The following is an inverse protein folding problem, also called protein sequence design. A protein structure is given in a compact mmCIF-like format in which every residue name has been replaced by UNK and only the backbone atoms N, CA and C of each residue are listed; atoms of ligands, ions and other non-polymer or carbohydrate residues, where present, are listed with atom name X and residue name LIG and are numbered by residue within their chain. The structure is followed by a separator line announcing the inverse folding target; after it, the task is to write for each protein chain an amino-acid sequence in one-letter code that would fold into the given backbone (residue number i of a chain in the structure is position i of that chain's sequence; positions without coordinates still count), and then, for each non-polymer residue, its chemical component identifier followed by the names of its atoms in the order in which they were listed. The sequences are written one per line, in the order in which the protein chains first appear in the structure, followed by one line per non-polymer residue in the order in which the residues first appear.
data_IF_893625205062
#
_entry.id   IF_893625205062
#
_cell.length_a   1.000
_cell.length_b   1.000
_cell.length_c   1.000
_cell.angle_alpha   90.00
_cell.angle_beta   90.00
_cell.angle_gamma   90.00
#
_symmetry.space_group_name_H-M   'P 1'
#
loop_
_entity.id
_entity.type
_entity.pdbx_description
1 polymer ?
#
# COMPACT_ATOMS: atom_id res chain seq x y z
N UNK A 1 -0.17 11.65 21.25
CA UNK A 1 1.52 12.89 21.29
C UNK A 1 2.82 12.32 21.06
N UNK A 2 3.40 12.91 20.01
CA UNK A 2 4.83 12.00 19.68
C UNK A 2 5.65 12.04 20.76
N UNK A 3 5.73 10.58 20.31
CA UNK A 3 7.07 9.83 21.26
C UNK A 3 8.19 9.63 20.85
N UNK A 4 9.84 9.52 21.54
CA UNK A 4 10.78 10.05 21.24
C UNK A 4 10.86 8.27 20.38
N UNK A 5 11.77 8.33 19.14
CA UNK A 5 12.02 7.73 18.05
C UNK A 5 10.95 7.69 16.98
N UNK A 6 9.68 8.51 17.50
CA UNK A 6 8.57 8.41 16.24
C UNK A 6 9.33 8.88 14.76
N UNK A 7 8.75 8.76 13.82
CA UNK A 7 8.64 8.85 12.85
C UNK A 7 7.29 9.94 12.57
N UNK A 8 7.99 10.69 12.11
CA UNK A 8 6.84 12.52 12.02
C UNK A 8 6.88 13.14 10.39
N UNK A 9 5.89 13.91 9.88
CA UNK A 9 6.11 14.25 8.94
C UNK A 9 5.69 16.03 9.10
N UNK A 10 6.61 17.13 9.21
CA UNK A 10 6.23 18.67 8.95
C UNK A 10 5.19 18.62 8.46
N UNK A 11 4.49 19.31 8.67
CA UNK A 11 2.67 19.52 7.80
C UNK A 11 2.95 20.47 6.86
N UNK A 12 3.94 21.62 7.38
CA UNK A 12 4.29 22.53 6.25
C UNK A 12 4.82 22.36 5.02
N UNK A 13 5.73 21.45 5.30
CA UNK A 13 6.67 21.52 4.09
C UNK A 13 6.86 19.83 3.34
N UNK A 14 6.31 19.38 4.45
CA UNK A 14 6.30 17.62 4.47
C UNK A 14 7.43 16.80 4.62
N UNK A 15 8.21 17.86 5.36
CA UNK A 15 9.65 16.95 5.28
C UNK A 15 9.70 16.22 6.42
N UNK A 16 10.48 14.71 6.22
CA UNK A 16 10.53 13.90 7.33
C UNK A 16 11.09 14.01 8.62
N UNK A 17 10.96 13.86 9.77
CA UNK A 17 11.96 13.92 11.33
C UNK A 17 11.66 12.51 12.05
N UNK A 18 12.71 12.56 12.90
CA UNK A 18 12.33 11.39 14.09
C UNK A 18 12.39 12.24 15.25
N UNK A 19 11.81 12.29 16.09
CA UNK A 19 11.58 12.33 17.44
C UNK A 19 12.93 12.30 18.33
N UNK A 20 13.69 12.90 18.72
CA UNK A 20 14.79 12.64 19.05
C UNK A 20 14.77 13.17 20.76
N UNK A 21 13.54 14.14 20.75
CA UNK A 21 13.45 14.91 22.78
C UNK A 21 11.95 15.17 22.53
N UNK A 22 11.15 14.74 23.69
CA UNK A 22 9.75 15.40 24.31
C UNK A 22 10.57 16.44 25.46
N UNK A 23 10.37 17.42 25.00
CA UNK A 23 10.29 18.67 26.09
C UNK A 23 9.29 19.08 26.78
N UNK A 24 8.07 18.72 26.38
CA UNK A 24 6.40 18.71 26.81
C UNK A 24 5.32 18.20 26.04
N UNK A 25 4.43 18.10 26.45
CA UNK A 25 3.21 17.69 25.59
C UNK A 25 3.07 18.24 24.21
N UNK A 26 3.27 19.45 24.11
CA UNK A 26 3.50 19.94 22.99
C UNK A 26 4.21 20.80 22.22
N UNK A 27 5.81 20.25 22.62
CA UNK A 27 7.16 20.52 22.69
C UNK A 27 7.80 19.39 22.23
N UNK A 28 8.65 19.59 21.02
CA UNK A 28 9.14 18.44 20.62
C UNK A 28 10.56 19.01 20.13
N UNK A 29 11.89 18.24 20.40
CA UNK A 29 12.74 18.52 19.39
C UNK A 29 12.89 17.26 18.25
N UNK A 30 12.92 17.96 17.44
CA UNK A 30 12.94 16.60 15.90
C UNK A 30 14.88 16.90 15.11
N UNK A 31 14.80 15.39 14.44
CA UNK A 31 15.96 15.24 14.00
C UNK A 31 15.64 15.52 12.41
N UNK A 32 15.58 16.25 11.19
CA UNK A 32 14.93 16.03 9.82
C UNK A 32 15.98 15.25 9.14
N UNK A 33 15.70 14.85 8.12
CA UNK A 33 16.00 14.05 6.78
C UNK A 33 17.68 14.54 6.18
N UNK A 34 17.65 16.23 5.89
CA UNK A 34 18.62 17.06 5.70
C UNK A 34 19.71 16.83 6.99
N UNK A 35 19.66 16.74 8.46
CA UNK A 35 20.12 16.55 9.83
C UNK A 35 19.98 17.42 10.32
N UNK A 36 19.48 18.89 10.30
CA UNK A 36 19.26 19.85 10.71
C UNK A 36 18.39 19.31 12.32
N UNK A 37 18.90 19.79 13.49
CA UNK A 37 18.17 19.32 15.06
C UNK A 37 17.54 20.55 15.06
N UNK A 38 15.54 20.70 15.01
CA UNK A 38 15.14 21.60 15.40
C UNK A 38 13.83 21.05 15.95
N UNK A 39 13.41 22.45 17.24
CA UNK A 39 12.83 22.47 17.73
C UNK A 39 11.11 22.44 17.05
N UNK A 40 9.95 21.88 17.71
CA UNK A 40 8.98 22.11 16.70
C UNK A 40 7.79 21.75 17.88
N UNK A 41 6.55 22.33 17.54
CA UNK A 41 5.20 22.30 18.37
C UNK A 41 4.69 20.99 17.67
N UNK A 42 3.77 20.04 18.47
CA UNK A 42 2.97 18.79 17.79
C UNK A 42 2.38 18.86 17.03
N UNK A 43 1.92 20.06 17.20
CA UNK A 43 0.36 20.75 16.19
C UNK A 43 1.46 20.71 14.59
N UNK A 44 2.44 20.82 14.47
CA UNK A 44 3.20 20.95 13.54
C UNK A 44 3.43 20.22 13.01
N UNK A 45 3.62 18.39 13.89
CA UNK A 45 3.65 17.61 13.14
C UNK A 45 2.65 16.83 12.81
N UNK A 46 2.73 15.77 11.94
CA UNK A 46 1.73 14.45 11.61
C UNK A 46 2.44 13.18 12.06
N UNK A 47 1.81 12.41 12.41
CA UNK A 47 2.15 11.18 12.66
C UNK A 47 2.13 10.40 11.31
N UNK A 48 3.43 9.90 10.89
CA UNK A 48 3.28 8.89 9.81
C UNK A 48 2.58 8.33 9.81
N UNK A 49 1.63 7.71 8.79
CA UNK A 49 0.65 7.04 8.74
C UNK A 49 1.07 5.47 8.10
N UNK A 50 1.26 4.65 9.45
CA UNK A 50 1.58 2.86 9.40
C UNK A 50 1.14 2.48 7.97
N UNK A 51 1.47 2.30 7.07
CA UNK A 51 1.57 1.09 6.11
C UNK A 51 0.45 -0.09 7.22
N UNK A 52 -0.94 -0.23 6.42
CA UNK A 52 -1.48 -1.97 7.33
C UNK A 52 -0.50 -2.78 7.24
N UNK A 53 -0.16 -3.85 8.49
CA UNK A 53 0.91 -4.75 8.08
C UNK A 53 0.13 -5.43 7.24
N UNK A 54 -1.32 -5.63 6.86
CA UNK A 54 -1.70 -6.57 5.91
C UNK A 54 -1.28 -5.64 4.22
N UNK A 55 -0.57 -4.97 4.28
CA UNK A 55 -0.41 -4.52 2.88
C UNK A 55 1.45 -4.54 2.66
N UNK A 56 2.03 -5.10 3.72
CA UNK A 56 2.80 -5.66 3.38
C UNK A 56 3.12 -7.16 3.31
N UNK A 57 1.72 -8.01 3.98
CA UNK A 57 1.99 -9.73 3.67
C UNK A 57 1.01 -9.44 2.16
N UNK A 58 0.22 -8.49 1.82
CA UNK A 58 -0.46 -8.72 0.49
C UNK A 58 1.10 -8.69 -0.73
N UNK A 59 1.76 -7.60 -0.59
CA UNK A 59 3.10 -7.69 -1.44
C UNK A 59 4.02 -8.79 -1.56
N UNK A 60 4.39 -9.73 0.15
CA UNK A 60 4.90 -10.64 -0.02
C UNK A 60 3.96 -11.98 -0.97
N UNK A 61 2.88 -12.09 -0.51
CA UNK A 61 2.19 -13.71 -1.11
C UNK A 61 1.64 -13.07 -2.24
N UNK A 62 1.56 -12.13 -2.52
CA UNK A 62 0.90 -11.98 -4.65
C UNK A 62 1.67 -12.44 -5.08
N UNK A 63 3.21 -13.05 -5.38
CA UNK A 63 3.96 -13.35 -6.34
C UNK A 63 3.22 -15.02 -5.78
N UNK A 64 3.28 -15.61 -5.04
CA UNK A 64 2.84 -16.98 -4.50
C UNK A 64 1.20 -16.92 -4.75
N UNK A 65 0.73 -16.34 -4.82
CA UNK A 65 -0.78 -16.19 -5.48
C UNK A 65 -0.96 -16.13 -6.42
N UNK A 66 -0.40 -15.51 -7.43
CA UNK A 66 -0.20 -15.04 -8.60
C UNK A 66 -0.13 -16.58 -9.14
N UNK A 67 1.03 -17.11 -8.70
CA UNK A 67 1.89 -18.63 -9.57
C UNK A 67 0.78 -19.14 -9.44
N UNK A 68 0.08 -19.69 -8.10
CA UNK A 68 -0.63 -20.88 -7.71
C UNK A 68 -1.92 -20.56 -8.61
N UNK A 69 -2.18 -19.56 -8.67
CA UNK A 69 -3.41 -19.33 -9.70
C UNK A 69 -3.37 -19.72 -10.97
N UNK A 70 -1.93 -19.68 -11.54
CA UNK A 70 -1.10 -20.08 -13.24
C UNK A 70 -1.51 -22.12 -13.43
N UNK A 71 -0.84 -22.11 -11.88
CA UNK A 71 -0.76 -23.65 -11.79
C UNK A 71 -2.62 -24.60 -12.13
N UNK A 72 -2.85 -24.22 -10.75
CA UNK A 72 -4.39 -24.03 -10.77
C UNK A 72 -5.21 -24.25 -11.92
N UNK A 73 -5.28 -23.17 -12.82
CA UNK A 73 -6.06 -22.57 -13.96
C UNK A 73 -6.87 -24.11 -14.41
N UNK A 74 -7.67 -24.16 -14.10
CA UNK A 74 -8.92 -25.11 -14.40
C UNK A 74 -8.79 -25.12 -16.09
N UNK A 75 -8.35 -26.29 -16.78
CA UNK A 75 -8.39 -25.71 -18.35
C UNK A 75 -9.53 -26.15 -18.62
N UNK A 76 -10.09 -25.31 -18.76
CA UNK A 76 -11.28 -24.97 -19.66
C UNK A 76 -11.70 -25.82 -20.73
N UNK A 77 -11.99 -27.39 -20.65
CA UNK A 77 -12.59 -28.25 -21.41
C UNK A 77 -13.20 -27.12 -22.51
N UNK A 78 -13.37 -25.91 -23.17
CA UNK A 78 -14.07 -26.04 -24.01
C UNK A 78 -14.90 -27.03 -25.04
N UNK A 79 -16.61 -26.99 -24.00
CA UNK A 79 -16.94 -28.05 -24.67
C UNK A 79 -17.59 -26.96 -25.99
N UNK A 80 -17.30 -27.89 -27.23
CA UNK A 80 -17.37 -27.41 -28.45
C UNK A 80 -19.14 -26.90 -28.49
N UNK A 81 -19.92 -25.93 -28.63
CA UNK A 81 -21.12 -25.86 -28.83
C UNK A 81 -21.22 -26.28 -30.37
N UNK A 82 -21.87 -27.20 -30.57
CA UNK A 82 -22.10 -27.80 -32.01
C UNK A 82 -22.94 -26.32 -32.59
N UNK A 83 -22.51 -25.63 -33.37
CA UNK A 83 -23.28 -25.11 -34.31
C UNK A 83 -24.31 -25.67 -35.03
N UNK A 84 -25.60 -25.00 -34.81
CA UNK A 84 -26.64 -25.37 -35.74
C UNK A 84 -26.63 -25.17 -37.26
N UNK A 85 -26.35 -26.34 -38.32
CA UNK A 85 -26.19 -25.79 -39.08
C UNK A 85 -27.68 -25.54 -39.97
N UNK A 86 -27.57 -23.81 -40.46
CA UNK A 86 -28.99 -23.22 -41.38
C UNK A 86 -28.91 -24.06 -42.30
N UNK A 87 -29.87 -25.41 -42.16
CA UNK A 87 -30.40 -25.92 -43.80
C UNK A 87 -31.62 -24.95 -44.72
N UNK A 88 -30.71 -24.89 -45.50
CA UNK A 88 -31.22 -23.93 -46.25
C UNK A 88 -32.54 -25.05 -47.46
N UNK A 89 -33.79 -24.30 -47.68
CA UNK A 89 -34.29 -25.34 -47.97
C UNK A 89 -34.33 -25.61 -49.79
N UNK A 90 -35.30 -26.89 -50.61
CA UNK A 90 -35.02 -26.78 -51.53
C UNK A 90 -35.53 -25.98 -52.16
N UNK A 91 -35.03 -25.84 -53.77
CA UNK A 91 -35.10 -25.14 -54.82
C UNK A 91 -35.66 -26.60 -56.06
N UNK A 92 -36.61 -26.29 -56.06
CA UNK A 92 -37.27 -27.04 -57.41
C UNK A 92 -37.38 -28.46 -57.17
#
# INVERSE_FOLDING_TARGET
MPERGEMVIERLTGNRAIVIRVESQEEVTCRFCDGRLEYRYTFELEPRPTPPIGSLISFILSPFTLLLSLINRPRERTTARPRPLLVRPPSS
#
